data_IF_920697245847
#
_entry.id   IF_920697245847
#
_cell.length_a   1.000
_cell.length_b   1.000
_cell.length_c   1.000
_cell.angle_alpha   90.00
_cell.angle_beta   90.00
_cell.angle_gamma   90.00
#
_symmetry.space_group_name_H-M   'P 1'
#
loop_
_entity.id
_entity.type
_entity.pdbx_description
1 polymer ?
#
# COMPACT_ATOMS: atom_id res chain seq x y z
N UNK A 1 65.99 22.80 14.28
CA UNK A 1 65.72 24.33 14.21
C UNK A 1 65.52 24.39 12.86
N UNK A 2 64.21 25.17 12.40
CA UNK A 2 62.73 25.19 13.78
C UNK A 2 61.61 25.13 12.48
N UNK A 3 60.36 24.36 12.91
CA UNK A 3 59.64 24.04 12.32
C UNK A 3 58.92 25.47 12.15
N UNK A 4 58.60 26.07 11.23
CA UNK A 4 57.49 27.30 10.80
C UNK A 4 56.39 26.97 10.91
N UNK A 5 55.48 27.97 11.93
CA UNK A 5 54.25 27.47 12.30
C UNK A 5 53.10 27.60 10.97
N UNK A 6 52.61 26.72 10.55
CA UNK A 6 51.17 27.16 9.95
C UNK A 6 50.17 28.60 10.76
N UNK A 7 50.37 29.76 9.94
CA UNK A 7 49.70 30.56 10.14
C UNK A 7 47.97 30.60 10.35
N UNK A 8 47.74 30.63 11.39
CA UNK A 8 46.48 30.11 11.54
C UNK A 8 45.16 31.02 11.06
N UNK A 9 46.04 32.43 10.99
CA UNK A 9 45.31 33.60 10.91
C UNK A 9 44.57 34.32 9.47
N UNK A 10 44.90 33.13 8.54
CA UNK A 10 43.88 33.80 6.96
C UNK A 10 42.61 32.66 6.88
N UNK A 11 42.06 31.99 7.87
CA UNK A 11 40.79 31.60 7.27
C UNK A 11 40.25 32.51 8.08
N UNK A 12 39.39 33.53 6.74
CA UNK A 12 38.35 34.44 7.07
C UNK A 12 36.95 33.61 7.77
N UNK A 13 36.23 34.29 8.45
CA UNK A 13 35.12 34.03 9.35
C UNK A 13 33.65 33.43 8.35
N UNK A 14 33.81 32.17 7.94
CA UNK A 14 32.22 32.00 8.00
C UNK A 14 31.31 32.72 9.02
N UNK A 15 30.86 33.59 8.53
CA UNK A 15 29.58 34.27 9.96
C UNK A 15 28.40 33.99 9.38
N UNK A 16 27.65 33.44 10.22
CA UNK A 16 26.03 33.14 10.07
C UNK A 16 25.43 33.57 8.22
N UNK A 17 24.77 32.24 8.24
CA UNK A 17 23.28 31.75 8.45
C UNK A 17 23.51 30.58 9.53
N UNK A 18 23.12 30.90 10.72
CA UNK A 18 21.90 29.88 11.33
C UNK A 18 20.78 29.42 10.73
N UNK A 19 20.54 29.28 9.35
CA UNK A 19 19.11 29.03 8.53
C UNK A 19 18.69 28.11 9.70
N UNK A 20 17.64 28.56 9.92
CA UNK A 20 16.54 27.67 10.93
C UNK A 20 16.10 26.71 10.18
N UNK A 21 16.74 25.46 10.47
CA UNK A 21 15.91 24.22 9.90
C UNK A 21 15.24 24.07 11.53
N UNK A 22 14.19 24.46 11.11
CA UNK A 22 12.84 24.65 11.49
C UNK A 22 12.76 22.89 11.87
N UNK A 23 13.05 22.13 12.82
CA UNK A 23 12.20 21.18 13.28
C UNK A 23 11.17 20.60 12.58
N UNK A 24 11.19 19.59 11.75
CA UNK A 24 9.90 18.94 11.59
C UNK A 24 9.67 18.44 12.68
N UNK A 25 9.00 19.15 13.27
CA UNK A 25 7.88 18.66 14.63
C UNK A 25 7.00 17.53 13.50
N UNK A 26 7.41 16.19 13.21
CA UNK A 26 6.81 15.07 12.71
C UNK A 26 7.55 14.57 13.98
N UNK A 27 6.89 14.37 14.87
CA UNK A 27 6.26 13.14 15.95
C UNK A 27 5.81 12.49 15.35
N UNK A 28 6.13 11.83 14.53
CA UNK A 28 5.58 10.43 13.84
C UNK A 28 5.88 9.50 15.16
N UNK A 29 5.11 9.69 16.17
CA UNK A 29 5.02 8.75 17.15
C UNK A 29 4.88 7.22 16.14
N UNK A 30 6.29 6.44 16.39
CA UNK A 30 5.93 5.30 16.03
C UNK A 30 4.33 4.62 16.62
N UNK A 31 3.59 4.77 15.79
CA UNK A 31 2.08 4.22 15.97
C UNK A 31 2.91 2.57 15.94
N UNK A 32 3.14 2.20 17.30
CA UNK A 32 2.92 0.92 17.30
C UNK A 32 1.76 0.03 16.11
N UNK A 33 2.07 -0.10 15.02
CA UNK A 33 1.36 -0.29 13.96
C UNK A 33 -0.06 -0.37 14.15
N UNK A 34 -1.25 -0.06 14.03
CA UNK A 34 -2.62 -0.57 15.00
C UNK A 34 -2.57 -1.61 13.08
N UNK A 35 -2.88 -3.01 13.10
CA UNK A 35 -2.58 -3.38 12.06
C UNK A 35 -4.09 -2.65 11.59
N UNK A 36 -3.68 -2.07 10.16
CA UNK A 36 -4.85 -1.63 9.22
C UNK A 36 -5.81 -2.92 10.20
N UNK A 37 -7.19 -2.70 10.18
CA UNK A 37 -8.18 -3.03 10.91
C UNK A 37 -8.59 -4.32 9.20
N UNK A 38 -8.73 -5.64 10.14
CA UNK A 38 -9.24 -6.82 8.95
C UNK A 38 -10.36 -6.04 8.35
N UNK A 39 -11.17 -5.86 8.73
CA UNK A 39 -11.90 -4.68 7.78
C UNK A 39 -11.78 -4.03 6.66
N UNK A 40 -10.66 -2.83 6.72
CA UNK A 40 -9.98 -2.35 6.38
C UNK A 40 -9.56 -2.88 4.94
N UNK A 41 -8.99 -3.82 5.43
CA UNK A 41 -8.20 -4.96 4.24
C UNK A 41 -9.60 -5.41 3.22
N UNK A 42 -10.55 -6.20 4.22
CA UNK A 42 -11.17 -6.86 3.55
C UNK A 42 -12.28 -5.60 2.52
N UNK A 43 -12.40 -4.70 2.76
CA UNK A 43 -12.84 -4.09 2.37
C UNK A 43 -12.42 -3.33 0.50
N UNK A 44 -11.37 -3.23 1.04
CA UNK A 44 -10.14 -3.20 0.01
C UNK A 44 -10.07 -4.30 -1.12
N UNK A 45 -10.50 -5.39 -0.61
CA UNK A 45 -10.15 -6.48 -1.49
C UNK A 45 -11.41 -6.90 -1.93
N UNK A 46 -12.24 -6.37 -1.49
CA UNK A 46 -13.86 -6.38 -1.82
C UNK A 46 -14.10 -5.52 -3.10
N UNK A 47 -13.60 -4.26 -2.99
CA UNK A 47 -13.67 -3.38 -3.82
C UNK A 47 -12.51 -3.66 -5.22
N UNK A 48 -11.38 -4.74 -5.10
CA UNK A 48 -10.98 -4.74 -5.60
C UNK A 48 -11.18 -5.83 -6.82
N UNK A 49 -11.93 -6.93 -6.26
CA UNK A 49 -12.77 -7.62 -6.67
C UNK A 49 -14.08 -7.15 -7.80
N UNK A 50 -14.38 -6.44 -7.13
CA UNK A 50 -15.43 -4.98 -8.14
C UNK A 50 -15.19 -4.68 -8.84
N UNK A 51 -13.90 -4.21 -8.97
CA UNK A 51 -12.93 -3.14 -9.91
C UNK A 51 -13.02 -4.55 -11.28
N UNK A 52 -12.61 -5.96 -10.73
CA UNK A 52 -12.21 -7.05 -11.52
C UNK A 52 -13.43 -7.34 -12.12
N UNK A 53 -14.37 -7.56 -11.75
CA UNK A 53 -15.61 -7.62 -12.58
C UNK A 53 -16.35 -6.31 -13.56
N UNK A 54 -15.88 -5.27 -13.03
CA UNK A 54 -16.41 -3.81 -13.89
C UNK A 54 -15.32 -3.82 -15.27
N UNK A 55 -14.19 -4.31 -14.88
CA UNK A 55 -13.21 -4.75 -16.17
C UNK A 55 -13.25 -5.63 -17.01
N UNK A 56 -13.83 -7.16 -16.61
CA UNK A 56 -14.77 -8.15 -17.50
C UNK A 56 -15.57 -7.37 -18.03
N UNK A 57 -16.09 -6.68 -17.33
CA UNK A 57 -18.13 -6.51 -18.02
C UNK A 57 -17.39 -5.59 -19.13
N UNK A 58 -16.65 -4.63 -19.09
CA UNK A 58 -16.01 -3.51 -19.77
C UNK A 58 -15.59 -4.10 -20.81
N UNK A 59 -14.29 -4.73 -20.83
CA UNK A 59 -13.84 -5.81 -21.96
C UNK A 59 -14.64 -6.29 -22.74
N UNK A 60 -16.30 -7.17 -21.89
CA UNK A 60 -16.91 -8.16 -22.85
C UNK A 60 -17.88 -7.06 -23.84
N UNK A 61 -18.51 -5.96 -23.38
CA UNK A 61 -19.39 -4.46 -23.80
C UNK A 61 -18.52 -4.35 -25.10
N UNK A 62 -16.95 -4.04 -24.82
CA UNK A 62 -16.29 -3.26 -25.98
C UNK A 62 -15.70 -4.26 -26.97
N UNK A 63 -15.68 -5.72 -26.77
CA UNK A 63 -15.73 -7.09 -27.59
C UNK A 63 -17.38 -7.24 -28.36
N UNK A 64 -18.59 -6.95 -27.71
CA UNK A 64 -19.94 -7.21 -28.54
C UNK A 64 -20.19 -6.20 -29.11
N UNK A 65 -19.53 -4.28 -28.84
CA UNK A 65 -19.36 -3.44 -29.47
C UNK A 65 -18.55 -3.53 -30.30
N UNK A 66 -17.69 -4.41 -31.37
CA UNK A 66 -16.98 -4.28 -32.41
C UNK A 66 -15.63 -3.97 -31.77
N UNK A 67 -15.18 -3.29 -31.23
CA UNK A 67 -14.68 -2.63 -30.53
C UNK A 67 -12.72 -3.45 -30.75
N UNK A 68 -11.62 -2.89 -31.44
CA UNK A 68 -10.35 -3.65 -31.98
C UNK A 68 -9.55 -4.23 -29.87
N UNK A 69 -10.79 -4.93 -29.15
CA UNK A 69 -10.28 -5.20 -28.05
C UNK A 69 -10.27 -7.04 -28.35
N UNK A 70 -9.03 -7.84 -27.75
CA UNK A 70 -8.67 -9.29 -27.99
C UNK A 70 -9.92 -9.82 -26.95
N UNK A 71 -10.44 -11.03 -27.89
CA UNK A 71 -11.48 -11.85 -26.81
C UNK A 71 -10.67 -12.67 -25.45
N UNK A 72 -8.88 -12.39 -25.97
CA UNK A 72 -8.01 -13.43 -25.04
C UNK A 72 -7.73 -12.59 -24.05
N UNK A 73 -8.42 -11.37 -23.93
CA UNK A 73 -8.40 -9.93 -22.42
C UNK A 73 -9.62 -10.06 -22.09
N UNK A 74 -10.30 -10.15 -22.53
CA UNK A 74 -11.88 -10.84 -22.20
C UNK A 74 -12.10 -12.08 -21.01
N UNK A 75 -11.32 -12.88 -21.62
CA UNK A 75 -11.53 -14.22 -20.98
C UNK A 75 -10.46 -14.31 -19.52
N UNK A 76 -9.36 -13.63 -20.31
CA UNK A 76 -8.42 -13.28 -18.97
C UNK A 76 -8.91 -12.53 -16.91
N UNK A 77 -9.66 -11.34 -18.37
CA UNK A 77 -10.86 -10.73 -17.24
C UNK A 77 -11.34 -11.23 -16.75
N UNK A 78 -12.21 -12.45 -17.26
CA UNK A 78 -13.27 -12.82 -16.61
C UNK A 78 -12.52 -14.15 -15.58
N UNK A 79 -11.34 -14.25 -15.65
CA UNK A 79 -10.67 -15.40 -14.82
C UNK A 79 -10.32 -14.83 -13.49
N UNK A 80 -9.71 -13.66 -13.93
CA UNK A 80 -9.21 -13.08 -12.74
C UNK A 80 -10.16 -12.59 -11.89
N UNK A 81 -11.37 -12.20 -12.38
CA UNK A 81 -12.57 -11.89 -11.58
C UNK A 81 -13.46 -12.92 -10.92
N UNK A 82 -13.01 -14.21 -11.71
CA UNK A 82 -13.56 -15.93 -10.80
C UNK A 82 -12.50 -16.17 -9.50
N UNK A 83 -11.37 -16.09 -9.99
CA UNK A 83 -10.27 -16.54 -8.65
C UNK A 83 -9.79 -15.11 -7.80
N UNK A 84 -10.08 -13.83 -7.90
CA UNK A 84 -9.78 -13.20 -7.11
C UNK A 84 -11.56 -13.48 -5.98
N UNK A 85 -12.54 -13.58 -6.52
CA UNK A 85 -13.91 -13.55 -5.78
C UNK A 85 -13.68 -15.31 -4.85
N UNK A 86 -13.06 -16.35 -5.78
CA UNK A 86 -12.83 -17.54 -4.89
C UNK A 86 -11.53 -16.90 -3.64
N UNK A 87 -10.76 -16.40 -4.13
CA UNK A 87 -9.80 -15.92 -2.67
C UNK A 87 -10.61 -15.37 -1.82
N UNK A 88 -11.29 -14.10 -1.81
CA UNK A 88 -12.05 -13.27 -1.02
C UNK A 88 -13.57 -14.18 0.10
N UNK A 89 -13.84 -15.05 -0.58
CA UNK A 89 -14.77 -16.36 -0.19
C UNK A 89 -13.84 -17.05 0.95
N UNK A 90 -12.63 -17.33 0.82
CA UNK A 90 -11.80 -18.21 1.35
C UNK A 90 -11.50 -17.29 2.41
N UNK A 91 -10.28 -15.87 2.58
CA UNK A 91 -10.21 -14.72 3.28
C UNK A 91 -11.94 -14.96 4.37
N UNK A 92 -12.84 -14.19 3.89
CA UNK A 92 -14.00 -14.32 4.75
C UNK A 92 -14.48 -15.68 5.62
N UNK A 93 -14.10 -16.57 4.87
CA UNK A 93 -14.39 -18.00 6.02
C UNK A 93 -13.41 -18.37 6.71
N UNK A 94 -12.17 -18.07 6.69
CA UNK A 94 -10.84 -17.62 7.59
C UNK A 94 -10.75 -17.21 8.89
N UNK A 95 -10.99 -16.02 8.60
CA UNK A 95 -11.80 -14.69 9.76
C UNK A 95 -12.94 -15.30 10.29
N UNK A 96 -13.93 -15.69 9.67
CA UNK A 96 -15.10 -16.47 10.18
C UNK A 96 -14.47 -17.28 11.58
N UNK A 97 -13.90 -18.15 10.76
CA UNK A 97 -13.57 -19.26 11.75
C UNK A 97 -12.79 -19.09 12.87
N UNK A 98 -11.49 -17.77 12.70
CA UNK A 98 -10.58 -17.54 13.63
C UNK A 98 -11.42 -16.86 14.55
N UNK A 99 -12.77 -16.38 14.35
CA UNK A 99 -13.09 -15.12 15.02
C UNK A 99 -14.34 -16.63 16.25
N UNK A 100 -14.72 -16.89 15.57
CA UNK A 100 -15.04 -18.64 16.46
C UNK A 100 -14.25 -19.39 17.74
N UNK A 101 -13.13 -19.61 16.58
CA UNK A 101 -12.20 -20.59 17.69
C UNK A 101 -11.90 -19.46 19.00
N UNK A 102 -11.69 -17.57 18.91
CA UNK A 102 -11.41 -17.06 19.90
C UNK A 102 -12.74 -17.26 21.01
N UNK A 103 -14.11 -17.40 20.50
CA UNK A 103 -15.03 -17.36 21.45
C UNK A 103 -14.97 -18.97 22.25
N UNK A 104 -14.28 -19.80 21.26
CA UNK A 104 -14.54 -21.27 22.25
C UNK A 104 -13.22 -21.04 22.92
N UNK A 105 -12.63 -20.06 23.27
CA UNK A 105 -11.49 -20.10 24.17
C UNK A 105 -11.57 -19.48 25.36
N UNK A 106 -12.96 -18.70 25.38
CA UNK A 106 -12.91 -17.74 26.65
C UNK A 106 -14.33 -18.86 27.85
N UNK A 107 -14.60 -19.92 27.22
CA UNK A 107 -15.58 -20.28 28.21
C UNK A 107 -15.20 -22.06 28.87
#
# INVERSE_FOLDING_TARGET
MNGLPIRFDQLLPYRTTLEKVEKPAVGDKVSEGTPKSFSAFLQGALNHVNDLHKQADAAAADLAAGKPIDLHQVVIASEKAGIATQLTLQVRNKVMEAYQEIMRMQV
#
